data_IF_988973665008
#
_entry.id   IF_988973665008
#
_cell.length_a   1.000
_cell.length_b   1.000
_cell.length_c   1.000
_cell.angle_alpha   90.00
_cell.angle_beta   90.00
_cell.angle_gamma   90.00
#
_symmetry.space_group_name_H-M   'P 1'
#
loop_
_entity.id
_entity.type
_entity.pdbx_description
1 polymer ?
#
# COMPACT_ATOMS: atom_id res chain seq x y z
N UNK A 1 60.50 -38.64 -1.52
CA UNK A 1 61.86 -37.98 -2.33
C UNK A 1 61.34 -36.29 -2.34
N UNK A 2 61.52 -35.24 -1.39
CA UNK A 2 62.86 -34.88 -0.86
C UNK A 2 62.36 -33.91 -0.29
N UNK A 3 63.05 -33.93 1.17
CA UNK A 3 62.85 -32.51 2.23
C UNK A 3 63.61 -31.61 1.96
N UNK A 4 63.84 -30.14 2.08
CA UNK A 4 64.35 -29.17 2.90
C UNK A 4 64.20 -28.13 2.56
N UNK A 5 64.32 -26.99 4.10
CA UNK A 5 64.63 -26.98 5.58
C UNK A 5 64.98 -25.46 5.99
N UNK A 6 63.94 -25.57 6.97
CA UNK A 6 64.92 -24.28 7.93
C UNK A 6 64.87 -22.64 7.71
N UNK A 7 64.26 -21.95 8.31
CA UNK A 7 64.87 -20.65 8.42
C UNK A 7 64.02 -20.14 9.81
N UNK A 8 64.81 -20.39 11.09
CA UNK A 8 64.62 -20.28 12.51
C UNK A 8 64.59 -18.78 12.92
N UNK A 9 64.22 -18.47 14.42
CA UNK A 9 64.80 -17.42 14.94
C UNK A 9 64.05 -16.28 14.58
N UNK A 10 63.29 -15.50 15.23
CA UNK A 10 63.48 -14.96 16.99
C UNK A 10 62.09 -14.67 18.03
N UNK A 11 62.42 -15.08 18.80
CA UNK A 11 61.16 -14.96 20.16
C UNK A 11 61.72 -13.57 20.92
N UNK A 12 60.38 -12.92 21.38
CA UNK A 12 60.42 -12.31 22.47
C UNK A 12 59.16 -12.19 23.20
N UNK A 13 58.96 -13.20 24.38
CA UNK A 13 58.02 -13.02 25.12
C UNK A 13 58.71 -11.79 26.55
N UNK A 14 57.43 -10.82 26.76
CA UNK A 14 57.68 -10.16 28.18
C UNK A 14 55.69 -10.29 28.85
N UNK A 15 55.61 -11.25 29.54
CA UNK A 15 54.72 -11.24 30.51
C UNK A 15 54.54 -9.97 30.79
N UNK A 16 53.25 -9.64 31.40
CA UNK A 16 52.84 -8.64 32.26
C UNK A 16 51.36 -8.81 32.76
N UNK A 17 50.83 -9.86 33.44
CA UNK A 17 49.87 -9.36 34.64
C UNK A 17 49.57 -8.78 35.63
N UNK A 18 48.83 -7.70 35.61
CA UNK A 18 48.25 -7.32 36.86
C UNK A 18 46.89 -7.05 36.69
N UNK A 19 45.95 -7.14 37.68
CA UNK A 19 44.42 -7.12 37.75
C UNK A 19 44.18 -5.90 38.70
N UNK A 20 43.01 -5.85 38.43
CA UNK A 20 42.02 -5.17 39.70
C UNK A 20 41.91 -3.55 40.31
N UNK A 21 40.82 -2.94 39.44
CA UNK A 21 39.62 -2.06 40.41
C UNK A 21 39.99 -0.46 40.78
N UNK A 22 39.37 0.55 40.41
CA UNK A 22 38.29 1.34 41.05
C UNK A 22 37.82 2.30 40.26
N UNK A 23 36.78 2.11 40.66
CA UNK A 23 35.60 3.56 40.15
C UNK A 23 35.88 5.06 40.20
N UNK A 24 36.09 5.91 39.55
CA UNK A 24 35.04 7.38 40.02
C UNK A 24 35.63 8.00 38.50
N UNK A 25 34.31 8.64 38.11
CA UNK A 25 34.35 9.82 37.71
C UNK A 25 35.06 11.02 36.83
N UNK A 26 34.61 11.51 35.46
CA UNK A 26 34.86 12.73 34.65
C UNK A 26 35.01 12.87 33.73
N UNK A 27 33.98 13.03 32.89
CA UNK A 27 34.17 14.36 31.92
C UNK A 27 34.85 14.30 30.56
N UNK A 28 34.00 14.27 29.71
CA UNK A 28 34.26 15.01 27.96
C UNK A 28 34.83 14.30 27.18
N UNK A 29 34.57 14.11 26.01
CA UNK A 29 35.31 13.83 24.64
C UNK A 29 33.93 13.01 23.74
N UNK A 30 33.21 14.06 23.03
CA UNK A 30 32.69 13.75 21.77
C UNK A 30 33.46 12.86 20.88
N UNK A 31 32.69 11.73 20.33
CA UNK A 31 32.71 11.67 19.16
C UNK A 31 31.52 10.56 18.73
N UNK A 32 30.39 11.11 18.13
CA UNK A 32 29.31 10.26 17.77
C UNK A 32 29.59 9.49 16.65
N UNK A 33 29.72 8.22 16.24
CA UNK A 33 29.21 7.50 14.95
C UNK A 33 27.96 6.25 15.23
N UNK A 34 26.94 6.75 15.71
CA UNK A 34 26.03 5.32 15.21
C UNK A 34 24.92 6.18 14.74
N UNK A 35 25.17 5.21 13.14
CA UNK A 35 24.65 4.93 11.40
C UNK A 35 23.30 4.62 11.94
N UNK A 36 22.49 4.97 12.38
CA UNK A 36 20.82 4.51 12.15
C UNK A 36 19.87 5.53 11.63
N UNK A 37 19.24 5.37 10.39
CA UNK A 37 18.22 6.43 9.67
C UNK A 37 17.45 6.99 10.30
N UNK A 38 16.78 7.32 11.21
CA UNK A 38 15.23 7.82 11.51
C UNK A 38 14.76 9.20 10.87
N UNK A 39 14.69 8.81 9.25
CA UNK A 39 14.51 10.51 8.57
C UNK A 39 13.20 11.03 8.17
N UNK A 40 12.15 10.62 8.95
CA UNK A 40 10.87 11.35 8.81
C UNK A 40 10.71 11.89 10.19
N UNK A 41 10.18 11.32 11.28
CA UNK A 41 9.93 12.24 12.68
C UNK A 41 11.08 13.02 13.33
N UNK A 42 12.62 12.62 13.23
CA UNK A 42 13.50 13.44 13.87
C UNK A 42 13.63 14.37 12.83
N UNK A 43 13.62 14.61 11.96
CA UNK A 43 13.76 15.97 10.81
C UNK A 43 12.57 16.57 11.22
N UNK A 44 11.75 16.31 11.15
CA UNK A 44 9.97 17.12 11.48
C UNK A 44 10.13 17.51 13.14
N UNK A 45 10.79 17.04 14.00
CA UNK A 45 10.86 17.73 15.56
C UNK A 45 12.14 18.46 15.34
N UNK A 46 13.67 18.25 14.47
CA UNK A 46 14.16 19.20 14.25
C UNK A 46 13.48 20.77 13.90
N UNK A 47 12.92 20.42 12.96
CA UNK A 47 12.87 21.72 12.09
C UNK A 47 11.10 22.27 12.90
N UNK A 48 10.92 22.05 14.18
CA UNK A 48 9.81 21.95 15.08
C UNK A 48 10.07 22.98 16.27
N UNK A 49 11.71 22.33 16.16
CA UNK A 49 12.30 22.75 17.53
C UNK A 49 12.06 22.33 18.98
N UNK A 50 11.56 20.83 18.89
CA UNK A 50 10.85 19.45 19.68
C UNK A 50 11.78 19.05 19.70
N UNK A 51 11.46 17.91 20.62
CA UNK A 51 12.42 16.53 20.60
C UNK A 51 11.37 15.73 20.35
N UNK A 52 11.98 14.44 19.54
CA UNK A 52 10.97 13.57 19.04
C UNK A 52 9.95 12.63 20.07
N UNK A 53 9.69 12.72 20.88
CA UNK A 53 9.00 12.19 22.29
C UNK A 53 7.95 13.57 22.50
N UNK A 54 8.21 14.32 22.54
CA UNK A 54 7.50 15.61 22.35
C UNK A 54 6.43 15.69 20.88
N UNK A 55 7.15 15.56 19.74
CA UNK A 55 6.32 15.48 18.70
C UNK A 55 5.59 14.22 18.51
N UNK A 56 5.45 13.01 18.97
CA UNK A 56 5.31 12.01 18.73
C UNK A 56 4.03 11.44 20.27
N UNK A 57 3.97 12.18 21.29
CA UNK A 57 3.07 12.58 22.22
C UNK A 57 1.81 13.31 21.97
N UNK A 58 2.54 14.55 20.82
CA UNK A 58 1.36 15.83 20.52
C UNK A 58 0.55 15.12 19.18
N UNK A 59 1.29 14.36 18.54
CA UNK A 59 0.50 13.41 17.43
C UNK A 59 -0.39 12.44 17.50
N UNK A 60 -0.11 11.88 18.77
CA UNK A 60 -1.14 10.62 19.94
C UNK A 60 -0.76 9.61 18.58
N UNK A 61 -1.78 8.24 18.67
CA UNK A 61 -1.41 7.22 17.87
C UNK A 61 -2.42 7.46 16.57
N UNK A 62 -1.50 6.64 15.64
CA UNK A 62 -2.10 6.75 14.01
C UNK A 62 -3.68 6.26 14.35
N UNK A 63 -4.49 7.14 13.59
CA UNK A 63 -4.10 8.76 12.62
C UNK A 63 -3.92 9.59 13.77
N UNK A 64 -2.54 10.65 13.06
CA UNK A 64 -2.14 11.55 14.24
C UNK A 64 -3.24 12.97 14.29
N UNK A 65 -3.90 13.16 15.29
CA UNK A 65 -4.46 14.63 15.44
C UNK A 65 -3.28 15.82 15.07
N UNK A 66 -3.57 16.15 13.92
CA UNK A 66 -2.55 17.17 13.81
C UNK A 66 -3.26 18.47 14.07
N UNK A 67 -4.42 18.41 14.63
CA UNK A 67 -4.75 19.81 14.45
C UNK A 67 -5.07 20.43 16.33
N UNK A 68 -5.08 19.33 16.69
CA UNK A 68 -4.64 19.30 18.33
C UNK A 68 -3.42 18.81 18.67
N UNK A 69 -2.25 18.36 18.21
CA UNK A 69 -0.94 18.26 17.92
C UNK A 69 -0.25 19.86 17.69
N UNK A 70 -1.04 20.42 16.92
CA UNK A 70 -0.37 21.63 16.48
C UNK A 70 -1.15 22.85 17.79
N UNK A 71 -1.68 22.65 18.33
CA UNK A 71 -1.96 23.03 19.17
C UNK A 71 -1.68 23.02 20.45
N UNK A 72 -1.30 21.55 20.72
CA UNK A 72 0.04 21.19 21.84
C UNK A 72 1.44 21.89 22.10
N UNK A 73 1.84 21.55 20.17
CA UNK A 73 3.09 22.60 20.22
C UNK A 73 3.30 23.62 20.10
N UNK A 74 2.20 24.73 19.91
CA UNK A 74 2.25 26.18 20.13
C UNK A 74 2.64 26.72 18.72
N UNK A 75 2.34 25.40 17.36
CA UNK A 75 2.20 25.70 15.77
C UNK A 75 1.55 26.04 14.90
N UNK A 76 1.37 26.54 13.93
CA UNK A 76 0.12 26.07 12.98
C UNK A 76 -0.07 24.82 12.64
N UNK A 77 -1.59 24.33 12.41
CA UNK A 77 -1.08 23.38 11.62
C UNK A 77 -0.09 23.29 10.14
N UNK A 78 -0.18 24.11 9.26
CA UNK A 78 0.33 24.25 8.16
C UNK A 78 1.52 24.24 8.64
N UNK A 79 2.40 24.90 9.76
CA UNK A 79 3.91 24.31 9.86
C UNK A 79 4.06 22.59 10.32
N UNK A 80 3.10 22.11 11.14
CA UNK A 80 3.45 21.10 11.62
C UNK A 80 3.04 19.92 10.42
N UNK A 81 2.60 20.17 9.25
CA UNK A 81 2.38 19.47 8.17
C UNK A 81 3.52 19.52 7.25
N UNK A 82 3.86 21.01 7.45
CA UNK A 82 5.41 21.38 6.47
C UNK A 82 6.15 20.19 6.71
N UNK A 83 6.38 20.20 8.18
CA UNK A 83 7.26 19.75 8.66
C UNK A 83 7.24 18.18 9.02
N UNK A 84 6.00 17.45 8.62
CA UNK A 84 6.00 16.04 8.76
C UNK A 84 5.85 15.93 6.87
N UNK A 85 6.46 16.58 6.16
CA UNK A 85 6.28 16.41 4.59
C UNK A 85 4.72 16.55 4.14
N UNK A 86 3.88 17.04 4.80
CA UNK A 86 2.78 16.56 4.53
C UNK A 86 1.91 17.67 3.38
N UNK A 87 1.60 17.75 2.24
CA UNK A 87 1.24 18.60 1.58
C UNK A 87 0.33 20.04 1.74
N UNK A 88 0.56 21.22 1.67
CA UNK A 88 -0.79 22.22 2.18
C UNK A 88 -2.04 21.61 1.72
N UNK A 89 -3.11 21.80 2.54
CA UNK A 89 -4.57 21.35 2.01
C UNK A 89 -4.20 22.59 1.12
N UNK A 90 -5.46 22.47 -0.19
CA UNK A 90 -5.18 23.30 -1.51
C UNK A 90 -6.48 23.82 -0.81
N UNK A 91 -6.58 25.47 -1.33
CA UNK A 91 -7.91 26.50 -1.79
C UNK A 91 -8.54 26.42 -2.90
N UNK A 92 -9.60 25.42 -1.77
CA UNK A 92 -10.77 25.60 -2.80
C UNK A 92 -12.08 26.30 -1.71
N UNK A 93 -11.62 26.67 -0.69
CA UNK A 93 -12.67 27.07 0.26
C UNK A 93 -13.10 28.94 0.15
N UNK A 94 -11.97 29.88 -0.74
CA UNK A 94 -11.81 30.87 -0.52
C UNK A 94 -12.78 31.63 -1.81
N UNK A 95 -13.62 30.97 -2.22
CA UNK A 95 -14.88 31.65 -3.47
C UNK A 95 -16.25 31.73 -3.27
N UNK A 96 -16.32 31.35 -1.60
CA UNK A 96 -17.75 31.19 -1.01
C UNK A 96 -18.20 32.56 -0.05
N UNK A 97 -17.03 33.82 0.09
CA UNK A 97 -17.17 34.22 1.23
C UNK A 97 -17.14 35.91 0.72
N UNK A 98 -17.27 36.13 -0.77
CA UNK A 98 -17.82 37.44 -1.30
C UNK A 98 -18.91 37.82 -2.01
N UNK A 99 -20.04 38.33 -1.78
CA UNK A 99 -21.18 38.49 -2.46
C UNK A 99 -22.48 38.64 -1.58
N UNK A 100 -22.67 40.12 -1.31
CA UNK A 100 -23.78 40.54 -0.56
C UNK A 100 -24.98 40.74 -0.85
N UNK A 101 -26.27 40.69 -0.29
CA UNK A 101 -27.40 40.43 -0.43
C UNK A 101 -28.47 40.83 -1.36
N UNK A 102 -29.49 40.26 -1.41
CA UNK A 102 -31.15 40.52 -1.70
C UNK A 102 -31.40 41.40 -3.18
N UNK A 103 -32.27 40.35 -3.77
CA UNK A 103 -33.64 40.75 -3.79
C UNK A 103 -35.30 39.84 -3.89
N UNK A 104 -35.98 39.70 -3.51
CA UNK A 104 -37.03 39.04 -3.58
C UNK A 104 -38.14 39.41 -4.82
N UNK A 105 -38.63 38.87 -5.59
CA UNK A 105 -39.45 39.14 -6.32
C UNK A 105 -40.35 38.12 -7.51
N UNK A 106 -41.67 37.78 -7.40
CA UNK A 106 -42.31 37.42 -7.29
C UNK A 106 -42.97 36.00 -8.35
N UNK A 107 -43.23 34.67 -8.00
CA UNK A 107 -43.85 33.86 -8.34
C UNK A 107 -44.82 34.29 -9.73
N UNK A 108 -44.28 33.22 -10.53
CA UNK A 108 -45.44 32.67 -11.95
C UNK A 108 -44.98 31.59 -12.26
N UNK A 109 -45.99 30.70 -11.91
CA UNK A 109 -46.76 29.19 -12.42
C UNK A 109 -45.89 28.50 -13.50
N UNK A 110 -45.64 27.28 -13.11
CA UNK A 110 -44.95 25.76 -13.60
C UNK A 110 -46.35 25.81 -15.03
N UNK A 111 -45.29 25.39 -16.01
CA UNK A 111 -46.04 23.92 -16.23
C UNK A 111 -44.97 23.52 -16.87
N UNK A 112 -45.32 22.01 -16.84
CA UNK A 112 -44.46 20.33 -17.78
C UNK A 112 -45.56 20.76 -18.76
N UNK A 113 -44.65 20.22 -20.41
CA UNK A 113 -44.65 18.85 -20.30
C UNK A 113 -43.54 18.69 -21.27
N UNK A 114 -42.87 17.26 -21.16
CA UNK A 114 -41.52 16.65 -21.84
C UNK A 114 -41.28 16.95 -23.34
N UNK A 115 -40.41 17.41 -24.02
CA UNK A 115 -40.12 16.91 -25.00
C UNK A 115 -38.70 16.65 -25.75
N UNK A 116 -38.32 15.44 -26.29
CA UNK A 116 -36.47 15.27 -26.09
C UNK A 116 -35.85 16.35 -27.36
N UNK A 117 -34.88 16.55 -27.13
CA UNK A 117 -33.61 16.65 -28.78
C UNK A 117 -33.42 17.75 -27.84
N UNK A 118 -31.85 18.14 -28.74
CA UNK A 118 -30.79 17.14 -29.10
C UNK A 118 -29.15 18.08 -28.82
N UNK A 119 -28.33 17.12 -28.28
CA UNK A 119 -26.74 17.76 -28.43
C UNK A 119 -26.28 19.31 -29.28
N UNK A 120 -25.45 19.62 -27.60
CA UNK A 120 -24.54 20.69 -28.25
C UNK A 120 -23.01 20.40 -27.82
N UNK A 121 -21.84 20.67 -28.55
CA UNK A 121 -20.83 19.92 -28.82
C UNK A 121 -19.73 20.32 -27.45
N UNK A 122 -19.27 19.70 -26.17
CA UNK A 122 -18.71 19.76 -25.11
C UNK A 122 -17.70 18.60 -25.42
N UNK A 123 -16.41 18.91 -26.55
CA UNK A 123 -15.39 18.27 -26.41
C UNK A 123 -14.42 18.06 -25.32
N UNK A 124 -14.59 16.53 -24.55
CA UNK A 124 -13.99 17.14 -23.37
C UNK A 124 -14.44 15.45 -22.88
N UNK A 125 -14.16 14.44 -23.38
CA UNK A 125 -14.32 13.01 -22.99
C UNK A 125 -13.43 12.60 -21.84
N UNK A 126 -14.12 12.63 -20.84
CA UNK A 126 -13.64 12.33 -19.29
C UNK A 126 -13.58 10.53 -19.70
N UNK A 127 -12.38 10.20 -19.61
CA UNK A 127 -12.49 8.50 -20.41
C UNK A 127 -13.45 7.85 -19.46
N UNK A 128 -14.20 7.12 -20.16
CA UNK A 128 -15.10 5.67 -19.15
C UNK A 128 -14.42 5.65 -18.31
N UNK A 129 -14.76 5.26 -16.84
CA UNK A 129 -13.76 5.04 -16.04
C UNK A 129 -14.38 3.65 -16.11
N UNK A 130 -12.61 2.72 -16.25
CA UNK A 130 -12.47 1.62 -16.83
C UNK A 130 -12.98 0.59 -15.70
N UNK A 131 -13.25 0.93 -14.46
CA UNK A 131 -13.59 0.01 -13.07
C UNK A 131 -14.95 0.57 -12.47
N UNK A 132 -15.32 1.33 -12.96
CA UNK A 132 -17.07 1.94 -12.55
C UNK A 132 -17.77 0.36 -12.38
N UNK A 133 -18.38 0.52 -11.03
CA UNK A 133 -19.47 -0.77 -10.80
C UNK A 133 -20.52 -0.36 -10.58
N UNK A 134 -21.18 -1.63 -11.13
CA UNK A 134 -23.09 -1.27 -11.66
C UNK A 134 -23.33 -2.33 -10.26
N UNK A 135 -24.57 -1.68 -9.79
CA UNK A 135 -25.56 -1.81 -8.59
C UNK A 135 -26.38 -3.45 -9.05
N UNK A 136 -26.37 -4.51 -9.16
CA UNK A 136 -26.68 -5.56 -9.42
C UNK A 136 -28.39 -5.44 -8.65
N UNK A 137 -29.24 -6.18 -8.95
CA UNK A 137 -30.84 -6.40 -8.11
C UNK A 137 -30.48 -7.13 -6.80
N UNK A 138 -29.44 -8.00 -6.69
CA UNK A 138 -28.68 -8.82 -5.23
C UNK A 138 -28.40 -7.59 -4.73
N UNK A 139 -28.34 -6.45 -4.90
CA UNK A 139 -27.36 -5.11 -4.02
C UNK A 139 -26.16 -4.97 -3.94
N UNK A 140 -25.36 -5.61 -4.67
CA UNK A 140 -23.94 -5.84 -4.89
C UNK A 140 -23.60 -4.61 -6.50
N UNK A 141 -22.19 -3.74 -5.88
CA UNK A 141 -21.69 -3.47 -7.03
C UNK A 141 -20.79 -4.15 -7.46
N UNK A 142 -21.04 -4.62 -8.78
CA UNK A 142 -20.08 -5.86 -9.81
C UNK A 142 -19.55 -4.66 -10.55
N UNK A 143 -17.97 -5.21 -10.71
CA UNK A 143 -17.54 -4.31 -11.42
C UNK A 143 -17.51 -4.72 -12.89
N UNK A 144 -17.28 -3.54 -13.84
CA UNK A 144 -16.89 -4.11 -15.03
C UNK A 144 -16.17 -4.37 -15.69
N UNK A 145 -15.64 -5.68 -15.62
CA UNK A 145 -14.47 -5.98 -16.22
C UNK A 145 -14.21 -8.20 -16.39
N UNK A 146 -12.77 -8.18 -16.73
CA UNK A 146 -12.97 -9.81 -16.80
C UNK A 146 -12.19 -10.21 -15.72
N UNK A 147 -13.08 -11.04 -14.89
CA UNK A 147 -12.09 -12.09 -13.65
C UNK A 147 -10.84 -12.86 -14.32
N UNK A 148 -9.70 -12.84 -13.87
CA UNK A 148 -8.41 -13.69 -14.16
C UNK A 148 -9.65 -14.96 -14.29
N UNK A 149 -8.68 -15.70 -15.15
CA UNK A 149 -9.40 -17.04 -15.30
C UNK A 149 -8.47 -17.99 -14.38
N UNK A 150 -7.48 -18.12 -14.07
CA UNK A 150 -6.30 -19.06 -13.24
C UNK A 150 -6.66 -18.30 -11.37
N UNK A 151 -6.48 -18.83 -10.86
CA UNK A 151 -6.52 -18.68 -9.00
C UNK A 151 -5.13 -19.95 -9.00
N UNK A 152 -4.45 -19.15 -7.43
CA UNK A 152 -3.84 -20.08 -6.79
C UNK A 152 -4.56 -20.63 -5.87
N UNK A 153 -4.45 -21.41 -5.39
CA UNK A 153 -5.75 -22.88 -4.13
C UNK A 153 -4.64 -22.22 -2.79
N UNK A 154 -5.13 -21.47 -1.60
CA UNK A 154 -4.47 -20.57 -1.15
C UNK A 154 -3.82 -21.86 -0.21
N UNK A 155 -2.59 -21.58 0.34
CA UNK A 155 -1.65 -22.65 1.22
C UNK A 155 -1.10 -23.86 0.77
N UNK A 156 -1.37 -24.09 -1.05
CA UNK A 156 -0.94 -24.57 -1.69
C UNK A 156 0.05 -24.07 -2.95
N UNK A 157 0.65 -24.71 -3.79
CA UNK A 157 1.42 -24.55 -4.90
C UNK A 157 0.60 -25.00 -6.01
N UNK A 158 -0.49 -25.58 -5.84
CA UNK A 158 -1.45 -25.50 -6.94
C UNK A 158 -2.41 -24.34 -8.04
N UNK A 159 -2.35 -23.97 -8.99
CA UNK A 159 -2.86 -23.45 -10.02
C UNK A 159 -4.10 -24.02 -10.56
N UNK A 160 -5.41 -23.51 -10.56
CA UNK A 160 -6.17 -23.94 -10.83
C UNK A 160 -7.19 -22.99 -11.92
N UNK A 161 -7.67 -23.60 -12.89
CA UNK A 161 -8.94 -22.28 -13.46
C UNK A 161 -9.89 -22.06 -12.76
N UNK A 162 -10.99 -21.17 -13.34
CA UNK A 162 -12.55 -20.61 -12.57
C UNK A 162 -13.11 -22.09 -12.10
N UNK A 163 -13.35 -23.41 -12.92
CA UNK A 163 -14.18 -24.26 -12.91
C UNK A 163 -13.14 -25.64 -12.33
N UNK A 164 -12.34 -25.36 -11.34
CA UNK A 164 -11.62 -26.09 -10.77
C UNK A 164 -10.71 -27.43 -11.23
N UNK A 165 -10.62 -27.08 -12.09
CA UNK A 165 -9.74 -28.24 -13.31
C UNK A 165 -8.02 -27.95 -12.75
N UNK A 166 -7.33 -28.18 -12.01
CA UNK A 166 -5.60 -28.34 -12.05
C UNK A 166 -5.05 -27.79 -13.47
N UNK A 167 -4.15 -26.98 -13.33
CA UNK A 167 -3.42 -26.15 -14.43
C UNK A 167 -1.95 -26.74 -14.46
N UNK A 168 -1.32 -25.82 -13.61
CA UNK A 168 0.10 -26.19 -13.35
C UNK A 168 0.20 -25.92 -11.84
N UNK A 169 1.56 -26.11 -11.74
CA UNK A 169 2.01 -25.58 -9.75
C UNK A 169 2.95 -24.61 -10.48
N UNK A 170 2.48 -23.73 -9.03
CA UNK A 170 3.57 -22.26 -8.70
C UNK A 170 4.62 -22.57 -9.36
N UNK A 171 5.45 -23.26 -9.36
CA UNK A 171 6.83 -23.07 -9.53
C UNK A 171 7.02 -23.40 -10.94
N UNK A 172 6.36 -23.68 -11.82
CA UNK A 172 5.94 -23.53 -13.04
C UNK A 172 5.38 -22.52 -13.90
N UNK A 173 5.27 -21.42 -13.12
CA UNK A 173 3.57 -20.43 -13.34
C UNK A 173 4.76 -19.14 -13.30
N UNK A 174 3.95 -18.05 -14.68
CA UNK A 174 4.20 -16.74 -14.57
C UNK A 174 2.95 -15.75 -15.07
N UNK A 175 3.26 -15.28 -13.89
CA UNK A 175 1.86 -14.00 -14.58
C UNK A 175 2.10 -12.86 -16.05
N UNK A 176 1.47 -13.14 -16.78
CA UNK A 176 1.16 -12.31 -17.81
C UNK A 176 0.31 -11.48 -18.40
N UNK A 177 0.45 -11.00 -19.34
CA UNK A 177 -0.83 -10.08 -19.91
C UNK A 177 -1.95 -10.74 -20.74
N UNK A 178 -2.40 -10.13 -21.41
CA UNK A 178 -3.41 -10.40 -22.19
C UNK A 178 -2.94 -10.92 -23.79
N UNK A 179 -1.92 -10.63 -24.08
CA UNK A 179 -1.22 -11.30 -24.92
C UNK A 179 -0.02 -12.32 -24.87
N UNK A 180 0.17 -12.84 -23.43
CA UNK A 180 0.87 -13.58 -23.31
C UNK A 180 2.30 -13.59 -23.10
N UNK A 181 2.19 -12.13 -22.62
CA UNK A 181 3.90 -11.51 -22.71
C UNK A 181 3.93 -11.96 -20.68
N UNK A 182 5.01 -12.43 -20.35
CA UNK A 182 5.28 -12.20 -19.05
C UNK A 182 5.53 -10.89 -18.18
N UNK A 183 5.04 -10.84 -17.36
CA UNK A 183 4.93 -9.22 -16.60
C UNK A 183 6.31 -9.33 -15.94
N UNK A 184 6.92 -7.91 -16.54
CA UNK A 184 8.16 -7.52 -15.86
C UNK A 184 7.95 -7.20 -14.59
N UNK A 185 8.26 -7.59 -13.51
CA UNK A 185 8.20 -7.21 -11.90
C UNK A 185 8.48 -5.81 -11.83
N UNK A 186 7.46 -5.41 -10.89
CA UNK A 186 6.86 -3.46 -11.38
C UNK A 186 6.03 -3.34 -9.75
N UNK A 187 6.05 -2.13 -9.07
CA UNK A 187 5.04 -1.65 -8.59
C UNK A 187 3.89 -1.59 -9.28
N UNK A 188 3.54 -1.75 -10.40
CA UNK A 188 2.33 -1.78 -11.19
C UNK A 188 0.90 -2.53 -10.45
N UNK A 189 -0.06 -2.47 -9.92
CA UNK A 189 -1.15 -3.40 -9.53
C UNK A 189 -1.54 -4.31 -10.52
N UNK A 190 -2.09 -5.66 -10.44
CA UNK A 190 -2.93 -6.29 -11.28
C UNK A 190 -3.97 -5.60 -12.45
N UNK A 191 -3.53 -5.82 -13.79
CA UNK A 191 -4.09 -5.02 -14.51
C UNK A 191 -5.39 -6.35 -15.40
N UNK A 192 -6.42 -5.31 -15.72
CA UNK A 192 -7.71 -5.87 -16.76
C UNK A 192 -6.59 -7.05 -17.54
N UNK A 193 -6.72 -8.41 -17.75
CA UNK A 193 -6.40 -9.80 -18.61
C UNK A 193 -4.94 -10.20 -18.35
N UNK A 194 -4.23 -9.69 -17.17
CA UNK A 194 -3.38 -10.48 -16.30
C UNK A 194 -3.97 -11.33 -16.20
N UNK A 195 -3.11 -13.07 -16.16
CA UNK A 195 -3.29 -14.28 -15.69
C UNK A 195 -2.28 -14.70 -15.46
N UNK A 196 -1.95 -15.61 -15.04
CA UNK A 196 -1.20 -17.23 -14.88
C UNK A 196 -1.14 -17.87 -15.90
N UNK A 197 0.05 -18.44 -16.38
CA UNK A 197 0.04 -19.22 -17.56
C UNK A 197 1.48 -20.11 -16.99
N UNK A 198 1.66 -21.13 -17.99
CA UNK A 198 2.61 -22.04 -17.55
C UNK A 198 3.41 -21.56 -18.42
N UNK A 199 4.71 -21.74 -17.05
CA UNK A 199 6.54 -21.12 -17.71
C UNK A 199 7.35 -21.51 -17.19
N UNK A 200 8.63 -21.81 -17.24
CA UNK A 200 9.60 -22.37 -16.56
C UNK A 200 10.12 -21.13 -15.81
N UNK A 201 10.27 -21.31 -14.13
CA UNK A 201 10.87 -20.12 -13.72
C UNK A 201 12.71 -20.05 -13.34
N UNK A 202 13.09 -20.93 -14.13
CA UNK A 202 14.78 -21.31 -13.83
C UNK A 202 15.50 -20.32 -13.91
N UNK A 203 15.13 -19.15 -14.95
CA UNK A 203 16.38 -17.89 -14.98
C UNK A 203 16.05 -17.06 -14.72
N UNK A 204 14.47 -16.91 -13.77
CA UNK A 204 13.93 -16.01 -12.81
C UNK A 204 14.94 -15.97 -11.31
N UNK A 205 15.15 -14.52 -10.58
CA UNK A 205 15.72 -14.08 -9.75
C UNK A 205 14.83 -14.03 -8.70
N UNK A 206 15.07 -14.71 -6.97
CA UNK A 206 13.79 -14.92 -5.96
C UNK A 206 13.03 -14.29 -6.18
N UNK A 207 13.27 -12.08 -6.16
CA UNK A 207 12.69 -11.69 -6.27
C UNK A 207 11.49 -11.20 -7.42
N UNK A 208 11.45 -11.89 -8.53
CA UNK A 208 11.03 -12.11 -9.76
C UNK A 208 9.59 -13.55 -9.49
N UNK A 209 10.13 -14.45 -8.89
CA UNK A 209 9.47 -15.37 -8.36
C UNK A 209 8.70 -15.20 -7.53
N UNK A 210 9.09 -14.47 -6.50
CA UNK A 210 7.86 -13.42 -5.72
C UNK A 210 7.18 -12.90 -6.04
N UNK A 211 7.54 -11.75 -6.66
CA UNK A 211 6.34 -10.87 -7.52
C UNK A 211 5.27 -11.93 -8.58
N UNK A 212 5.51 -12.92 -8.98
CA UNK A 212 4.48 -13.49 -9.88
C UNK A 212 4.02 -14.32 -8.67
N UNK A 213 4.81 -14.58 -7.48
CA UNK A 213 3.44 -15.62 -6.91
C UNK A 213 2.51 -14.19 -5.92
N UNK A 214 3.30 -13.45 -5.85
CA UNK A 214 2.30 -11.79 -5.23
C UNK A 214 0.97 -12.11 -6.40
N UNK A 215 1.21 -11.77 -7.71
CA UNK A 215 0.20 -11.65 -8.52
C UNK A 215 -1.09 -13.07 -8.52
N UNK A 216 -0.33 -14.38 -8.37
CA UNK A 216 -1.19 -15.24 -8.25
C UNK A 216 -2.00 -15.34 -6.49
N UNK A 217 -1.39 -14.73 -5.85
CA UNK A 217 -2.44 -14.47 -4.65
C UNK A 217 -3.13 -13.18 -4.39
N UNK A 218 -2.86 -12.27 -5.23
CA UNK A 218 -3.15 -11.29 -6.09
C UNK A 218 -4.93 -11.44 -6.60
N UNK A 219 -4.87 -12.05 -7.27
CA UNK A 219 -5.51 -12.25 -8.63
C UNK A 219 -7.28 -12.70 -8.19
N UNK A 220 -7.54 -14.26 -7.24
CA UNK A 220 -8.49 -14.62 -6.74
C UNK A 220 -8.98 -13.52 -5.28
N UNK A 221 -7.98 -12.88 -4.91
CA UNK A 221 -8.83 -11.68 -3.74
C UNK A 221 -9.93 -10.63 -4.46
N UNK A 222 -8.82 -9.98 -5.73
CA UNK A 222 -9.42 -9.24 -6.63
C UNK A 222 -10.94 -9.79 -7.38
N UNK A 223 -10.90 -11.33 -8.01
CA UNK A 223 -11.88 -11.82 -8.45
C UNK A 223 -12.96 -11.56 -7.20
N UNK A 224 -12.80 -12.05 -5.77
CA UNK A 224 -13.74 -12.53 -4.81
C UNK A 224 -14.51 -10.82 -4.76
N UNK A 225 -13.69 -9.64 -4.72
CA UNK A 225 -14.32 -8.46 -4.29
C UNK A 225 -14.97 -8.14 -5.58
N UNK A 226 -14.57 -7.93 -6.61
CA UNK A 226 -14.72 -6.92 -7.79
C UNK A 226 -16.00 -8.16 -8.33
N UNK A 227 -16.45 -9.47 -8.61
CA UNK A 227 -17.24 -10.32 -9.61
C UNK A 227 -17.91 -11.60 -8.65
N UNK A 228 -16.85 -11.49 -7.63
CA UNK A 228 -17.89 -12.98 -6.83
C UNK A 228 -18.25 -12.90 -5.78
N UNK A 229 -18.43 -11.85 -4.88
CA UNK A 229 -19.13 -11.02 -3.69
C UNK A 229 -20.11 -11.50 -3.80
N UNK A 230 -20.89 -11.76 -4.66
CA UNK A 230 -22.41 -12.16 -4.08
C UNK A 230 -22.51 -13.78 -3.21
N UNK A 231 -21.76 -14.61 -3.93
CA UNK A 231 -21.58 -15.97 -3.36
C UNK A 231 -20.08 -16.04 -1.97
N UNK A 232 -18.98 -15.22 -2.27
CA UNK A 232 -17.96 -15.40 -1.33
C UNK A 232 -18.50 -15.48 0.18
N UNK A 233 -18.07 -16.31 0.72
CA UNK A 233 -18.54 -16.57 2.08
C UNK A 233 -16.68 -15.92 3.55
N UNK A 234 -17.53 -15.54 4.37
CA UNK A 234 -16.67 -15.09 5.43
C UNK A 234 -15.28 -16.25 5.05
N UNK A 235 -15.35 -17.34 6.03
CA UNK A 235 -14.71 -18.53 5.71
C UNK A 235 -13.37 -18.40 4.40
N UNK A 236 -14.45 -18.70 2.82
CA UNK A 236 -13.77 -17.88 1.60
C UNK A 236 -13.19 -16.96 1.72
N UNK A 237 -13.53 -16.33 1.86
CA UNK A 237 -12.76 -14.57 2.04
C UNK A 237 -10.99 -14.50 3.03
N UNK A 238 -11.41 -14.96 4.53
CA UNK A 238 -10.22 -15.64 5.45
C UNK A 238 -9.19 -16.13 4.73
N UNK A 239 -9.65 -17.53 4.24
CA UNK A 239 -8.90 -18.47 3.41
C UNK A 239 -7.90 -17.16 2.23
N UNK A 240 -8.88 -16.59 1.27
CA UNK A 240 -8.49 -15.87 0.20
C UNK A 240 -7.49 -14.78 0.84
N UNK A 241 -7.54 -14.20 1.58
CA UNK A 241 -6.22 -13.34 2.18
C UNK A 241 -5.57 -13.71 3.54
N UNK A 242 -5.49 -15.07 3.43
CA UNK A 242 -4.49 -15.51 4.85
C UNK A 242 -2.75 -14.90 4.59
N UNK A 243 -2.40 -15.04 3.49
CA UNK A 243 -1.02 -14.45 3.08
C UNK A 243 -0.99 -13.19 3.81
N UNK A 244 -2.19 -12.20 3.15
CA UNK A 244 -2.23 -10.76 4.01
C UNK A 244 -2.08 -10.73 5.23
N UNK A 245 -2.96 -11.38 5.94
CA UNK A 245 -3.09 -12.06 7.31
C UNK A 245 -1.91 -11.96 8.10
N UNK A 246 -0.76 -13.29 7.52
CA UNK A 246 0.25 -13.44 8.06
C UNK A 246 0.96 -12.70 7.99
N UNK A 247 1.11 -11.30 7.68
CA UNK A 247 1.82 -10.37 7.21
C UNK A 247 1.48 -9.01 8.00
N UNK A 248 0.16 -9.11 8.38
CA UNK A 248 -0.58 -7.80 9.35
C UNK A 248 -0.69 -6.63 7.83
N UNK A 249 -1.20 -7.33 6.98
CA UNK A 249 -1.02 -6.36 5.54
C UNK A 249 -2.69 -5.84 5.49
N UNK A 250 -2.92 -4.48 5.74
CA UNK A 250 -4.34 -3.82 5.85
C UNK A 250 -5.04 -4.59 6.80
N UNK A 251 -4.56 -4.73 7.78
CA UNK A 251 -5.49 -5.29 9.01
C UNK A 251 -6.56 -4.50 9.42
N UNK A 252 -6.76 -2.71 9.20
CA UNK A 252 -7.34 -1.89 10.11
C UNK A 252 -7.96 -1.15 8.81
N UNK A 253 -9.56 -0.73 9.61
CA UNK A 253 -10.50 0.14 8.43
C UNK A 253 -10.67 1.11 9.38
N UNK A 254 -10.38 2.45 8.65
CA UNK A 254 -10.61 3.64 9.85
C UNK A 254 -11.29 4.67 7.94
N UNK A 255 -12.29 5.22 8.43
CA UNK A 255 -13.33 5.78 7.29
C UNK A 255 -13.99 6.90 8.13
N UNK A 256 -13.55 7.56 9.07
CA UNK A 256 -14.06 8.41 9.80
C UNK A 256 -12.98 10.27 9.30
N UNK A 257 -12.30 9.91 8.17
CA UNK A 257 -11.60 11.12 7.66
C UNK A 257 -12.41 12.00 6.88
N UNK A 258 -12.29 13.09 7.08
CA UNK A 258 -12.56 13.90 6.42
C UNK A 258 -13.21 14.30 5.21
N UNK A 259 -12.12 13.94 3.98
CA UNK A 259 -11.85 13.29 2.82
C UNK A 259 -12.08 12.02 2.68
N UNK A 260 -12.51 11.81 1.37
CA UNK A 260 -12.04 10.04 0.63
C UNK A 260 -10.90 9.77 0.63
N UNK A 261 -10.25 10.47 0.38
CA UNK A 261 -8.66 10.08 0.83
C UNK A 261 -7.79 9.37 2.12
N UNK A 262 -8.68 10.24 2.66
CA UNK A 262 -8.49 10.21 4.23
C UNK A 262 -8.47 8.43 4.57
N UNK A 263 -10.00 8.40 4.56
CA UNK A 263 -10.49 6.78 4.64
C UNK A 263 -9.71 5.57 3.80
N UNK A 264 -9.45 4.54 4.43
CA UNK A 264 -9.19 3.67 3.83
C UNK A 264 -9.63 2.37 4.60
N UNK A 265 -9.56 0.90 3.74
CA UNK A 265 -10.21 0.01 3.81
C UNK A 265 -9.21 -1.17 4.69
N UNK A 266 -9.34 -2.29 5.83
CA UNK A 266 -8.58 -3.07 5.74
C UNK A 266 -9.69 -4.26 4.99
N UNK A 267 -8.90 -5.77 5.14
CA UNK A 267 -9.56 -7.37 4.94
C UNK A 267 -10.86 -7.61 4.96
N UNK A 268 -11.02 -7.44 6.71
CA UNK A 268 -12.70 -7.16 6.91
C UNK A 268 -13.61 -5.97 6.38
N UNK A 269 -13.25 -5.01 6.38
CA UNK A 269 -14.30 -3.99 6.15
C UNK A 269 -14.02 -3.89 4.41
N UNK A 270 -13.04 -4.05 3.72
CA UNK A 270 -13.53 -3.59 2.35
C UNK A 270 -13.98 -4.95 1.90
N UNK A 271 -14.25 -5.93 2.68
CA UNK A 271 -15.19 -7.16 2.23
C UNK A 271 -16.39 -6.90 2.75
N UNK A 272 -16.89 -6.26 3.91
CA UNK A 272 -17.90 -5.34 4.75
C UNK A 272 -18.65 -4.78 3.67
N UNK A 273 -17.79 -3.75 3.41
CA UNK A 273 -18.22 -2.53 2.09
C UNK A 273 -18.86 -3.38 0.07
N UNK A 274 -18.11 -4.55 0.23
CA UNK A 274 -17.95 -4.92 -1.38
C UNK A 274 -19.60 -6.02 -0.89
N UNK A 275 -19.80 -6.79 0.23
CA UNK A 275 -21.22 -7.22 0.45
C UNK A 275 -22.55 -6.05 0.60
N UNK A 276 -22.22 -4.97 1.02
CA UNK A 276 -23.06 -4.12 1.59
C UNK A 276 -22.52 -2.79 0.92
N UNK A 277 -22.59 -2.43 -0.48
CA UNK A 277 -22.21 -1.50 -0.91
C UNK A 277 -23.31 0.18 -0.35
N UNK A 278 -24.49 -0.38 0.25
CA UNK A 278 -25.25 0.75 0.23
C UNK A 278 -25.75 1.50 -0.95
N UNK A 279 -25.83 0.67 -2.29
CA UNK A 279 -25.96 1.50 -3.30
C UNK A 279 -25.36 2.51 -3.91
N UNK A 280 -23.75 2.31 -3.19
CA UNK A 280 -22.66 3.42 -3.49
C UNK A 280 -21.85 2.62 -4.50
N UNK A 281 -21.35 3.31 -5.65
CA UNK A 281 -20.32 2.81 -5.93
C UNK A 281 -19.00 2.95 -4.99
N UNK A 282 -18.20 1.92 -5.16
CA UNK A 282 -17.49 1.45 -4.24
C UNK A 282 -16.09 1.37 -5.07
N UNK A 283 -15.32 1.94 -6.56
CA UNK A 283 -14.32 1.08 -7.01
C UNK A 283 -13.21 1.79 -6.40
N UNK A 284 -13.09 3.27 -6.04
CA UNK A 284 -12.15 3.69 -5.57
C UNK A 284 -11.77 3.10 -4.26
N UNK A 285 -12.75 2.53 -3.16
CA UNK A 285 -12.28 1.92 -1.97
C UNK A 285 -11.39 0.74 -1.90
N UNK A 286 -12.14 -0.10 -3.39
CA UNK A 286 -11.51 -1.58 -3.83
C UNK A 286 -10.41 -1.33 -4.22
N UNK A 287 -10.29 -0.30 -5.28
CA UNK A 287 -9.19 -0.48 -6.02
C UNK A 287 -7.77 -0.17 -5.39
N UNK A 288 -8.13 1.17 -4.63
CA UNK A 288 -7.24 0.99 -3.32
C UNK A 288 -6.73 0.27 -2.31
N UNK A 289 -7.52 -0.27 -2.34
CA UNK A 289 -7.80 -1.38 -1.09
C UNK A 289 -6.59 -2.35 -1.94
N UNK A 290 -6.68 -3.39 -3.14
CA UNK A 290 -6.29 -4.17 -3.99
C UNK A 290 -4.61 -3.71 -4.54
N UNK A 291 -4.18 -2.79 -4.54
CA UNK A 291 -3.13 -1.94 -4.88
C UNK A 291 -2.31 -1.61 -3.51
N UNK A 292 -2.56 -0.96 -2.81
CA UNK A 292 -1.90 -1.09 -1.08
C UNK A 292 -1.58 -2.12 -0.96
N UNK A 293 -2.62 -3.64 -0.69
CA UNK A 293 -2.96 -5.03 -0.25
C UNK A 293 -1.52 -5.78 -1.30
N UNK A 294 -1.67 -5.54 -2.44
CA UNK A 294 -0.45 -6.09 -3.56
C UNK A 294 1.38 -5.67 -3.39
N UNK A 295 0.75 -4.11 -2.94
CA UNK A 295 2.42 -3.30 -2.87
C UNK A 295 3.18 -3.89 -1.45
N UNK A 296 2.29 -3.84 -0.70
CA UNK A 296 2.38 -4.22 0.55
C UNK A 296 3.14 -5.98 0.96
N UNK A 297 2.54 -6.72 0.26
CA UNK A 297 2.56 -7.86 -0.23
C UNK A 297 4.41 -8.04 -0.70
N UNK A 298 4.06 -7.26 -1.95
CA UNK A 298 5.55 -7.10 -2.51
C UNK A 298 6.38 -6.70 -1.61
N UNK A 299 6.79 -5.76 -0.79
CA UNK A 299 6.85 -5.18 0.24
C UNK A 299 7.85 -6.39 1.22
N UNK A 300 6.92 -7.26 1.54
CA UNK A 300 7.39 -7.98 2.53
C UNK A 300 8.09 -9.32 1.89
N UNK A 301 8.26 -9.79 0.63
CA UNK A 301 8.30 -10.95 0.12
C UNK A 301 9.44 -10.97 -0.64
N UNK A 302 9.87 -9.66 -0.98
CA UNK A 302 10.90 -8.86 -1.82
C UNK A 302 12.39 -8.11 -0.88
N UNK A 303 13.14 -8.33 -1.64
CA UNK A 303 14.41 -7.42 -1.21
C UNK A 303 14.34 -5.88 -1.35
N UNK A 304 15.11 -4.89 -0.39
CA UNK A 304 15.51 -4.02 -0.32
C UNK A 304 16.05 -3.42 -1.33
N UNK A 305 16.67 -4.70 -2.31
CA UNK A 305 16.78 -3.43 -3.44
C UNK A 305 15.47 -3.51 -4.54
N UNK A 306 14.50 -4.89 -4.41
CA UNK A 306 13.72 -4.81 -5.39
C UNK A 306 12.54 -3.62 -4.49
N UNK A 307 12.15 -3.37 -3.84
CA UNK A 307 11.48 -2.07 -2.93
C UNK A 307 11.94 -0.43 -4.09
N UNK A 308 13.43 -0.43 -4.64
CA UNK A 308 13.61 0.59 -5.10
C UNK A 308 12.86 0.24 -6.33
N UNK A 309 12.62 -0.40 -7.09
CA UNK A 309 12.54 -0.95 -8.53
C UNK A 309 10.79 -0.63 -8.19
N UNK A 310 10.15 -1.18 -7.38
CA UNK A 310 8.72 -0.32 -6.71
C UNK A 310 8.36 0.85 -6.50
N UNK A 311 9.31 1.41 -5.92
CA UNK A 311 9.19 2.91 -6.26
C UNK A 311 9.07 3.66 -7.07
N UNK A 312 10.55 3.43 -7.72
CA UNK A 312 10.91 3.64 -9.02
C UNK A 312 9.72 3.82 -10.41
N UNK A 313 9.07 2.75 -9.83
CA UNK A 313 7.87 2.01 -10.99
C UNK A 313 5.98 2.35 -10.30
N UNK A 314 6.17 2.99 -9.45
CA UNK A 314 5.05 2.97 -8.22
C UNK A 314 4.45 4.48 -9.24
N UNK A 315 2.81 4.36 -9.59
CA UNK A 315 2.27 5.02 -10.75
C UNK A 315 2.36 6.59 -10.08
N UNK A 316 2.09 6.56 -8.79
CA UNK A 316 1.86 8.07 -8.40
C UNK A 316 3.25 8.40 -7.47
N UNK A 317 4.63 7.94 -7.60
CA UNK A 317 5.63 8.30 -7.46
C UNK A 317 6.03 8.46 -6.02
N UNK A 318 5.59 7.88 -5.03
CA UNK A 318 5.80 7.34 -3.61
C UNK A 318 6.51 5.83 -2.96
N UNK A 319 7.30 6.01 -2.06
CA UNK A 319 7.51 4.91 -1.46
C UNK A 319 6.59 3.78 -0.44
N UNK A 320 6.30 3.02 -1.71
CA UNK A 320 4.90 2.01 -0.78
C UNK A 320 5.13 1.63 0.16
N UNK A 321 6.65 0.79 0.30
CA UNK A 321 7.39 -0.08 1.31
C UNK A 321 7.20 1.33 2.70
N UNK A 322 8.22 2.49 2.41
CA UNK A 322 8.43 3.48 3.71
C UNK A 322 6.64 3.63 4.00
N UNK A 323 5.87 4.01 3.49
CA UNK A 323 4.54 4.56 3.58
C UNK A 323 3.68 3.33 4.53
N UNK A 324 4.03 2.30 4.05
CA UNK A 324 3.16 0.93 5.02
C UNK A 324 3.66 0.99 6.18
N UNK A 325 5.21 1.54 6.35
CA UNK A 325 6.54 1.17 7.68
C UNK A 325 6.27 -0.04 7.76
N UNK A 326 6.99 -0.54 7.14
CA UNK A 326 7.13 -2.57 7.06
C UNK A 326 8.68 -2.45 7.17
N UNK A 327 8.73 -2.42 8.96
CA UNK A 327 10.56 -2.67 9.49
C UNK A 327 10.53 -4.16 9.53
N UNK A 328 9.52 -5.10 9.41
CA UNK A 328 10.13 -6.77 9.61
C UNK A 328 9.27 -7.32 7.97
N UNK A 329 10.10 -7.57 7.15
CA UNK A 329 9.97 -9.23 6.21
C UNK A 329 9.74 -10.08 6.72
N UNK A 330 8.45 -10.84 6.04
CA UNK A 330 8.01 -12.24 6.23
C UNK A 330 8.01 -12.62 4.58
N UNK A 331 9.04 -13.42 4.53
CA UNK A 331 9.06 -13.85 3.36
C UNK A 331 7.85 -15.25 3.22
N UNK A 332 7.40 -15.97 1.82
CA UNK A 332 6.58 -16.91 1.40
C UNK A 332 7.13 -18.10 3.02
#
# INVERSE_FOLDING_TARGET
>A
MKQSIMGLLIAIALLGLMACDTSSDGSVGETEVEHENPGGMESAARQLGVSVEILREALGPPPPDTKSAAQKLGVSEAQLNQALGRPPKGHDEERQTQGGPRNKGPNKEMPAPGGLSPKGPGNGGRGEDRYACVIVPSGHCIFTGIPHDTRLKQGTDEVFDRDGNFLFSMNESAAANSSGEILVASGKPASKGDDLIESSQDEMTRDEKAYHRVMAVMFPIRNAIMYDIATVTQTEWDELVKDLSRRSIKDTTYTDGPTPRDNYYGRQGVFDLAKNPDGKDIHHDVMKFLEEAGLYLLCHVTSDEFNRILKDTHPEGHDPCADAEIITKIPF
#
